data_IF_843544036371
#
_entry.id   IF_843544036371
#
_cell.length_a   1.000
_cell.length_b   1.000
_cell.length_c   1.000
_cell.angle_alpha   90.00
_cell.angle_beta   90.00
_cell.angle_gamma   90.00
#
_symmetry.space_group_name_H-M   'P 1'
#
loop_
_entity.id
_entity.type
_entity.pdbx_description
1 polymer ?
#
# COMPACT_ATOMS: atom_id res chain seq x y z
N UNK A 1 -50.55 -12.14 4.56
CA UNK A 1 -49.88 -12.67 4.29
C UNK A 1 -48.90 -12.35 3.46
N UNK A 2 -49.27 -11.98 2.52
CA UNK A 2 -48.26 -11.38 1.64
C UNK A 2 -47.56 -10.61 2.29
N UNK A 3 -48.25 -9.09 2.90
CA UNK A 3 -47.46 -7.87 3.70
C UNK A 3 -46.67 -8.43 4.88
N UNK A 4 -46.58 -9.85 5.40
CA UNK A 4 -45.77 -10.31 6.69
C UNK A 4 -44.52 -10.56 5.83
N UNK A 5 -44.89 -11.57 4.31
CA UNK A 5 -43.90 -11.78 3.34
C UNK A 5 -42.53 -11.03 2.73
N UNK A 6 -43.00 -9.67 2.77
CA UNK A 6 -42.60 -8.51 1.85
C UNK A 6 -41.50 -7.98 3.38
N UNK A 7 -41.92 -8.52 4.14
CA UNK A 7 -41.11 -7.63 5.64
C UNK A 7 -40.49 -8.62 6.15
N UNK A 8 -40.55 -9.66 5.87
CA UNK A 8 -39.15 -10.80 6.42
C UNK A 8 -38.64 -10.47 4.81
N UNK A 9 -38.95 -10.27 3.92
CA UNK A 9 -37.49 -10.40 2.66
C UNK A 9 -36.95 -8.75 2.79
N UNK A 10 -37.56 -7.66 3.36
CA UNK A 10 -36.96 -6.80 4.05
C UNK A 10 -35.64 -6.42 4.54
N UNK A 11 -36.31 -7.47 5.41
CA UNK A 11 -35.31 -7.96 6.80
C UNK A 11 -34.72 -8.60 6.45
N UNK A 12 -34.70 -10.26 5.97
CA UNK A 12 -33.36 -10.78 4.91
C UNK A 12 -32.41 -9.64 4.64
N UNK A 13 -32.43 -8.97 3.75
CA UNK A 13 -32.10 -8.15 2.59
C UNK A 13 -31.16 -6.82 3.70
N UNK A 14 -31.82 -6.35 4.82
CA UNK A 14 -31.06 -5.68 5.84
C UNK A 14 -29.70 -6.47 6.36
N UNK A 15 -29.74 -8.11 6.70
CA UNK A 15 -28.47 -8.56 7.03
C UNK A 15 -27.44 -9.15 6.11
N UNK A 16 -28.10 -9.18 4.81
CA UNK A 16 -27.07 -9.35 3.73
C UNK A 16 -25.41 -8.57 3.44
N UNK A 17 -25.57 -7.11 4.42
CA UNK A 17 -24.47 -6.19 3.90
C UNK A 17 -23.93 -6.02 4.60
N UNK A 18 -23.35 -7.16 5.66
CA UNK A 18 -22.48 -7.41 6.64
C UNK A 18 -21.38 -8.55 5.93
N UNK A 19 -20.45 -8.06 5.25
CA UNK A 19 -19.35 -8.34 4.63
C UNK A 19 -18.46 -7.35 4.11
N UNK A 20 -18.28 -6.61 5.37
CA UNK A 20 -16.98 -5.55 4.83
C UNK A 20 -15.55 -6.89 5.15
N UNK A 21 -14.90 -7.07 4.50
CA UNK A 21 -13.64 -7.92 3.99
C UNK A 21 -12.52 -7.03 4.72
N UNK A 22 -12.34 -7.14 6.40
CA UNK A 22 -11.95 -6.21 7.15
C UNK A 22 -11.53 -6.82 8.16
N UNK A 23 -11.27 -7.85 8.06
CA UNK A 23 -10.53 -8.42 9.40
C UNK A 23 -9.48 -8.87 9.40
N UNK A 24 -8.95 -8.93 8.17
CA UNK A 24 -7.45 -9.09 8.05
C UNK A 24 -6.32 -7.58 8.09
N UNK A 25 -6.72 -6.54 7.69
CA UNK A 25 -6.17 -5.50 7.96
C UNK A 25 -5.85 -5.03 8.85
N UNK A 26 -4.01 -4.91 9.23
CA UNK A 26 -3.56 -4.55 10.34
C UNK A 26 -3.56 -2.88 10.49
N UNK A 27 -3.03 -1.93 9.00
CA UNK A 27 -2.76 -0.98 9.08
C UNK A 27 -2.51 -0.28 7.37
N UNK A 28 -2.90 1.09 6.93
CA UNK A 28 -3.16 1.43 5.54
C UNK A 28 -3.43 2.77 5.57
N UNK A 29 -2.00 3.14 5.18
CA UNK A 29 -1.77 4.60 4.86
C UNK A 29 -1.22 5.47 3.54
N UNK A 30 -1.74 6.53 3.17
CA UNK A 30 -0.84 7.09 1.93
C UNK A 30 -0.21 8.20 2.06
N UNK A 31 0.79 8.50 1.98
CA UNK A 31 1.37 9.89 2.31
C UNK A 31 1.46 10.84 0.67
N UNK A 32 0.72 12.02 0.59
CA UNK A 32 0.95 12.85 -0.51
C UNK A 32 2.24 13.24 -0.52
N UNK A 33 2.81 13.44 -1.92
CA UNK A 33 3.93 14.19 -1.88
C UNK A 33 4.22 15.18 -2.31
N UNK A 34 4.66 16.12 -1.72
CA UNK A 34 4.59 17.59 -1.61
C UNK A 34 4.97 18.01 -3.31
N UNK A 35 4.12 19.31 -3.93
CA UNK A 35 4.85 19.62 -5.06
C UNK A 35 4.20 18.74 -6.40
N UNK A 36 4.24 17.66 -6.02
CA UNK A 36 4.02 16.26 -7.11
C UNK A 36 5.60 16.11 -7.27
N UNK A 37 6.41 16.22 -5.99
CA UNK A 37 7.77 16.50 -6.74
C UNK A 37 8.60 15.23 -4.98
N UNK A 38 8.65 13.95 -5.62
CA UNK A 38 9.46 13.12 -4.33
C UNK A 38 10.83 13.34 -4.60
N UNK A 39 11.56 14.14 -3.66
CA UNK A 39 12.96 13.85 -3.76
C UNK A 39 13.51 12.98 -3.19
N UNK A 40 14.49 12.83 -2.98
CA UNK A 40 15.33 11.18 -2.67
C UNK A 40 15.81 11.44 -0.68
N UNK A 41 15.81 12.85 -0.46
CA UNK A 41 16.23 13.16 1.14
C UNK A 41 14.81 13.45 1.81
N UNK A 42 13.70 12.87 0.87
CA UNK A 42 11.95 13.02 1.79
C UNK A 42 11.54 11.84 1.53
N UNK A 43 12.56 11.16 2.43
CA UNK A 43 11.96 9.68 3.12
C UNK A 43 10.70 9.74 3.76
N UNK A 44 9.81 8.77 3.04
CA UNK A 44 8.37 8.30 3.57
C UNK A 44 8.07 7.51 4.71
N UNK A 45 7.77 7.67 5.92
CA UNK A 45 7.94 6.53 7.19
C UNK A 45 6.84 6.20 8.00
N UNK A 46 6.21 5.41 7.87
CA UNK A 46 5.23 4.48 8.49
C UNK A 46 5.56 3.86 9.48
N UNK A 47 4.78 3.91 10.16
CA UNK A 47 4.84 3.05 11.96
C UNK A 47 3.63 2.49 12.17
N UNK A 48 3.43 1.06 12.20
CA UNK A 48 2.46 -0.15 12.24
C UNK A 48 2.44 -0.91 13.55
N UNK A 49 1.61 -1.22 14.08
CA UNK A 49 1.84 -1.98 15.47
C UNK A 49 1.78 -3.58 15.25
N UNK A 50 2.39 -4.39 15.96
CA UNK A 50 2.01 -5.52 15.78
C UNK A 50 1.99 -6.17 16.67
N UNK A 51 0.71 -6.93 17.42
CA UNK A 51 0.34 -7.00 18.23
C UNK A 51 0.53 -9.06 18.49
N UNK A 52 0.43 -10.01 17.46
CA UNK A 52 0.69 -11.27 17.16
C UNK A 52 1.56 -11.46 16.35
N UNK A 53 2.67 -11.89 16.98
CA UNK A 53 3.41 -12.61 16.18
C UNK A 53 3.57 -14.15 15.53
N UNK A 54 2.61 -14.60 15.58
CA UNK A 54 2.39 -15.98 15.17
C UNK A 54 1.83 -15.98 14.32
N UNK A 55 1.03 -15.13 13.54
CA UNK A 55 0.18 -14.78 12.67
C UNK A 55 1.68 -14.21 11.16
N UNK A 56 1.18 -14.86 9.76
CA UNK A 56 2.03 -14.27 8.89
C UNK A 56 1.49 -12.81 8.31
N UNK A 57 2.22 -11.98 7.65
CA UNK A 57 1.85 -10.41 7.01
C UNK A 57 2.08 -10.34 6.01
N UNK A 58 1.54 -10.14 4.85
CA UNK A 58 1.81 -9.38 4.00
C UNK A 58 1.64 -7.79 4.09
N UNK A 59 2.68 -6.89 3.17
CA UNK A 59 3.55 -5.52 3.25
C UNK A 59 3.14 -5.37 1.77
N UNK A 60 2.10 -4.53 1.13
CA UNK A 60 1.98 -4.10 0.13
C UNK A 60 2.47 -2.37 -0.05
N UNK A 61 2.82 -2.07 -1.20
CA UNK A 61 3.38 -0.55 -1.54
C UNK A 61 2.12 -0.09 -1.94
N UNK A 62 1.46 0.93 -1.62
CA UNK A 62 0.31 1.77 -2.54
C UNK A 62 1.09 2.97 -3.70
N UNK A 63 1.38 2.93 -4.45
CA UNK A 63 1.70 4.07 -5.01
C UNK A 63 0.91 4.87 -6.16
N UNK A 64 0.70 5.92 -5.95
CA UNK A 64 -0.01 6.57 -7.12
C UNK A 64 0.80 7.85 -8.18
N UNK A 65 0.57 7.56 -9.08
CA UNK A 65 1.58 7.86 -10.38
C UNK A 65 0.56 8.95 -10.78
N UNK A 66 1.17 9.93 -11.57
CA UNK A 66 0.64 11.18 -12.41
C UNK A 66 0.94 10.70 -13.97
N UNK A 67 -0.02 10.63 -15.05
CA UNK A 67 0.43 10.39 -16.41
C UNK A 67 1.21 11.05 -17.04
N UNK A 68 2.33 12.07 -16.70
CA UNK A 68 3.14 12.66 -17.11
C UNK A 68 4.25 12.08 -16.02
N UNK A 69 4.41 10.89 -15.60
CA UNK A 69 5.13 10.38 -14.72
C UNK A 69 6.14 9.72 -16.33
N UNK A 70 7.69 9.68 -16.28
CA UNK A 70 8.34 9.17 -17.60
C UNK A 70 8.97 8.41 -17.57
N UNK A 71 8.60 7.34 -16.60
CA UNK A 71 9.56 6.17 -16.48
C UNK A 71 8.03 5.15 -16.40
N UNK A 72 8.66 4.00 -17.07
CA UNK A 72 7.73 3.05 -17.37
C UNK A 72 8.07 2.50 -15.68
N UNK A 73 8.65 2.31 -15.06
CA UNK A 73 9.05 1.60 -13.93
C UNK A 73 9.60 2.77 -12.57
N UNK A 74 9.74 1.77 -11.36
CA UNK A 74 9.75 3.36 -10.32
C UNK A 74 10.81 2.39 -9.37
N UNK A 75 11.47 2.50 -8.75
CA UNK A 75 12.91 1.76 -7.83
C UNK A 75 12.39 2.69 -6.33
N UNK A 76 12.59 1.73 -5.75
CA UNK A 76 11.77 2.53 -4.54
C UNK A 76 12.92 1.50 -3.11
N UNK A 77 13.79 2.08 -2.65
CA UNK A 77 14.28 1.66 -1.05
C UNK A 77 13.60 1.64 0.12
N UNK A 78 13.29 0.29 0.19
CA UNK A 78 12.33 0.07 1.23
C UNK A 78 13.44 -0.84 3.11
N UNK A 79 13.46 0.18 4.01
CA UNK A 79 14.14 -0.18 5.16
C UNK A 79 13.01 -0.74 6.12
N UNK A 80 12.58 -1.46 6.95
CA UNK A 80 12.18 -2.41 8.12
C UNK A 80 12.94 -2.07 8.67
N UNK A 81 12.74 -0.95 9.99
CA UNK A 81 13.12 -0.77 11.41
C UNK A 81 12.30 -2.10 12.55
N UNK A 82 12.94 -2.33 13.31
CA UNK A 82 12.06 -3.35 14.63
C UNK A 82 11.68 -2.11 15.69
N UNK A 83 11.08 -2.79 16.56
CA UNK A 83 10.36 -1.78 17.68
C UNK A 83 11.71 -1.03 18.96
N UNK A 84 12.81 -1.41 18.58
CA UNK A 84 14.33 -0.75 19.32
C UNK A 84 15.02 -0.12 17.95
N UNK A 85 14.05 0.26 17.12
CA UNK A 85 14.66 0.98 15.90
C UNK A 85 16.01 0.82 15.46
N UNK A 86 16.42 -0.61 14.89
CA UNK A 86 17.48 -1.54 14.70
C UNK A 86 16.97 -2.05 13.58
N UNK A 87 17.46 -1.76 12.44
CA UNK A 87 17.29 -1.87 10.80
C UNK A 87 17.39 -3.93 10.91
N UNK A 88 16.01 -4.37 10.63
CA UNK A 88 15.82 -5.60 10.45
C UNK A 88 16.47 -6.01 8.69
N UNK A 89 16.24 -4.81 7.81
CA UNK A 89 16.40 -5.43 6.48
C UNK A 89 16.23 -4.12 5.68
N UNK A 90 17.33 -4.03 4.86
CA UNK A 90 16.63 -2.84 3.61
C UNK A 90 16.63 -3.55 2.08
N UNK A 91 15.39 -3.64 1.52
CA UNK A 91 15.24 -4.24 0.10
C UNK A 91 14.93 -3.05 -1.09
N UNK A 92 16.03 -3.23 -2.06
CA UNK A 92 15.31 -2.73 -3.49
C UNK A 92 14.35 -3.26 -4.17
N UNK A 93 12.87 -2.33 -4.32
CA UNK A 93 12.10 -2.87 -5.14
C UNK A 93 11.88 -2.34 -6.55
N UNK A 94 11.56 -2.45 -7.75
CA UNK A 94 11.48 -2.21 -8.76
C UNK A 94 9.81 -2.95 -9.26
N UNK A 95 8.98 -1.74 -9.49
CA UNK A 95 7.21 -1.58 -9.41
C UNK A 95 7.09 -0.97 -11.08
N UNK A 96 7.03 -1.40 -11.98
CA UNK A 96 5.95 -1.48 -13.31
C UNK A 96 4.75 -0.46 -12.98
N UNK A 97 4.85 0.74 -13.57
CA UNK A 97 4.12 1.79 -13.56
C UNK A 97 3.09 1.67 -14.92
N UNK A 98 3.51 1.57 -15.71
CA UNK A 98 2.97 1.38 -17.32
C UNK A 98 4.03 0.63 -18.33
N UNK A 99 3.05 0.10 -18.95
CA UNK A 99 3.49 -1.04 -20.10
C UNK A 99 5.13 -0.36 -20.51
N UNK A 100 6.50 -1.30 -20.35
CA UNK A 100 7.63 -0.88 -20.99
C UNK A 100 7.28 -0.84 -22.61
N UNK A 101 6.40 -0.84 -23.31
CA UNK A 101 6.38 -0.77 -24.82
C UNK A 101 5.68 -0.05 -25.44
N UNK A 102 3.99 0.46 -24.76
CA UNK A 102 2.88 0.84 -25.31
C UNK A 102 2.60 2.49 -24.37
N UNK A 103 3.69 2.38 -23.35
CA UNK A 103 3.38 3.58 -22.07
C UNK A 103 1.82 3.24 -21.05
N UNK A 104 1.15 2.44 -21.74
CA UNK A 104 -0.43 2.22 -21.04
C UNK A 104 -0.11 1.93 -19.51
N UNK A 105 -0.66 2.65 -18.35
CA UNK A 105 -0.82 2.40 -17.51
C UNK A 105 -1.16 1.62 -16.39
N UNK A 106 -0.59 0.70 -15.47
CA UNK A 106 -0.54 -0.65 -15.26
C UNK A 106 -1.82 -0.95 -13.82
N UNK A 107 -1.97 0.73 -13.53
CA UNK A 107 -3.09 1.20 -12.47
C UNK A 107 -4.04 1.57 -12.96
N UNK A 108 -4.91 1.42 -11.62
CA UNK A 108 -6.28 1.54 -11.46
C UNK A 108 -6.35 2.97 -11.48
N UNK A 109 -7.28 3.72 -12.30
CA UNK A 109 -7.78 5.08 -12.06
C UNK A 109 -8.45 5.50 -13.46
N UNK A 110 -8.77 6.93 -12.85
CA UNK A 110 -9.70 7.70 -13.79
C UNK A 110 -8.76 9.11 -14.35
N UNK A 111 -8.78 9.80 -16.01
CA UNK A 111 -8.05 10.85 -15.91
C UNK A 111 -6.74 10.89 -15.91
N UNK A 112 -5.82 11.77 -15.54
CA UNK A 112 -4.57 11.43 -15.14
C UNK A 112 -3.85 10.57 -13.92
N UNK A 113 -4.65 10.20 -13.36
CA UNK A 113 -3.68 9.33 -12.05
C UNK A 113 -4.12 7.84 -11.92
N UNK A 114 -3.20 7.75 -11.64
CA UNK A 114 -3.03 6.10 -11.78
C UNK A 114 -2.60 5.32 -9.96
N UNK A 115 -3.80 4.30 -9.48
CA UNK A 115 -3.28 3.50 -8.35
C UNK A 115 -3.03 2.43 -8.39
N UNK A 116 -1.49 2.01 -7.96
CA UNK A 116 -1.17 0.71 -7.87
C UNK A 116 -0.71 0.13 -6.29
N UNK A 117 -1.36 -0.92 -6.58
CA UNK A 117 -0.57 -1.90 -5.09
C UNK A 117 0.03 -3.23 -5.63
N UNK A 118 1.21 -3.06 -4.93
CA UNK A 118 2.18 -3.86 -5.30
C UNK A 118 2.39 -4.73 -3.93
N UNK A 119 2.98 -6.25 -3.80
CA UNK A 119 3.07 -7.20 -2.94
C UNK A 119 4.64 -6.60 -2.66
N UNK A 120 5.13 -6.15 -1.78
CA UNK A 120 6.42 -5.74 -1.26
C UNK A 120 6.89 -6.87 -0.58
N UNK A 121 6.54 -7.12 0.80
CA UNK A 121 6.97 -7.96 1.73
C UNK A 121 6.30 -9.35 1.32
N UNK A 122 6.13 -10.21 1.28
CA UNK A 122 5.54 -11.66 1.39
C UNK A 122 5.94 -12.37 2.02
N UNK A 123 5.02 -13.01 2.98
CA UNK A 123 5.05 -13.97 4.40
C UNK A 123 5.95 -13.20 4.98
N UNK A 124 5.95 -12.02 5.30
CA UNK A 124 6.86 -11.39 6.40
C UNK A 124 6.36 -11.57 8.12
N UNK A 125 7.10 -12.37 8.57
CA UNK A 125 7.19 -12.98 10.26
C UNK A 125 8.12 -12.04 10.83
N UNK A 126 6.95 -11.37 12.12
CA UNK A 126 7.94 -10.43 12.88
C UNK A 126 8.07 -11.19 14.03
N UNK A 127 9.23 -10.83 14.69
CA UNK A 127 9.88 -11.20 15.79
C UNK A 127 9.51 -11.04 16.73
N UNK A 128 8.67 -9.64 17.40
CA UNK A 128 8.39 -9.67 18.56
C UNK A 128 7.49 -8.46 18.42
N UNK A 129 6.59 -8.42 19.60
CA UNK A 129 4.99 -7.67 19.38
C UNK A 129 5.41 -6.26 19.65
N UNK A 130 4.81 -4.75 18.99
CA UNK A 130 5.21 -3.73 19.22
C UNK A 130 5.19 -2.55 17.70
N UNK A 131 5.94 -1.72 17.93
CA UNK A 131 5.82 -0.62 16.68
C UNK A 131 6.92 -0.47 15.93
N UNK A 132 6.56 -1.15 14.50
CA UNK A 132 7.83 -1.25 13.46
C UNK A 132 7.18 -0.22 12.62
N UNK A 133 9.12 0.36 12.01
CA UNK A 133 8.82 1.31 11.27
C UNK A 133 9.41 0.87 9.84
N UNK A 134 8.10 1.21 8.80
CA UNK A 134 8.85 0.98 7.22
C UNK A 134 9.54 2.72 6.42
N UNK A 135 10.26 2.51 6.10
CA UNK A 135 10.54 3.77 5.56
C UNK A 135 11.05 3.39 4.06
N UNK A 136 9.89 4.60 3.48
CA UNK A 136 10.55 4.54 1.86
C UNK A 136 10.97 5.21 1.14
N UNK A 137 12.11 5.16 0.58
CA UNK A 137 13.35 6.45 -0.26
C UNK A 137 12.89 5.58 -1.79
N UNK A 138 12.70 7.01 -2.49
CA UNK A 138 12.72 6.66 -3.68
C UNK A 138 14.25 6.69 -4.47
N UNK A 139 14.60 5.56 -5.37
CA UNK A 139 15.68 4.63 -5.72
C UNK A 139 16.02 5.53 -7.17
N UNK A 140 15.68 6.77 -7.55
CA UNK A 140 15.71 6.94 -9.52
C UNK A 140 17.04 7.45 -9.29
N UNK A 141 17.17 8.01 -10.77
CA UNK A 141 18.40 8.86 -11.28
C UNK A 141 17.57 10.51 -10.82
N UNK A 142 16.39 10.23 -11.13
CA UNK A 142 15.89 11.72 -11.34
C UNK A 142 15.77 11.91 -10.08
N UNK A 143 16.37 13.58 -9.48
CA UNK A 143 15.89 13.90 -8.03
C UNK A 143 15.49 15.56 -8.20
N UNK A 144 14.44 16.19 -7.64
CA UNK A 144 13.82 15.52 -7.54
C UNK A 144 12.43 14.68 -9.04
N UNK A 145 12.09 13.60 -8.39
CA UNK A 145 11.09 12.85 -9.19
C UNK A 145 9.54 13.24 -9.56
N UNK A 146 9.19 14.02 -10.49
CA UNK A 146 8.01 14.77 -10.93
C UNK A 146 7.18 13.06 -10.78
N UNK A 147 6.01 13.46 -10.80
CA UNK A 147 4.19 12.48 -11.52
C UNK A 147 4.49 11.21 -10.39
N UNK A 148 5.31 11.10 -9.17
CA UNK A 148 4.59 10.26 -7.87
C UNK A 148 3.63 11.43 -7.42
N UNK A 149 2.83 10.97 -6.84
CA UNK A 149 1.63 11.72 -6.41
C UNK A 149 1.42 11.33 -4.77
N UNK A 150 1.22 10.15 -4.51
CA UNK A 150 1.50 9.54 -3.13
C UNK A 150 2.00 8.14 -2.97
N UNK A 151 1.99 8.15 -1.84
CA UNK A 151 3.34 6.68 -1.49
C UNK A 151 2.51 6.32 -0.65
N UNK A 152 2.42 4.96 -0.17
CA UNK A 152 1.68 4.30 0.97
C UNK A 152 2.33 2.84 1.30
N UNK A 153 1.52 2.55 2.62
CA UNK A 153 2.03 1.02 2.47
C UNK A 153 0.22 0.80 3.43
N UNK A 154 0.37 -0.63 3.12
CA UNK A 154 -0.97 -1.50 3.72
C UNK A 154 -0.28 -2.80 4.23
N UNK A 155 -0.67 -3.11 5.36
CA UNK A 155 -0.15 -4.27 5.97
C UNK A 155 -1.79 -5.31 6.27
N UNK A 156 -1.07 -6.58 6.24
CA UNK A 156 -2.52 -7.70 6.53
C UNK A 156 -2.27 -8.90 6.65
N UNK A 157 -3.18 -9.21 7.96
CA UNK A 157 -2.37 -10.63 7.70
C UNK A 157 -3.10 -11.85 6.82
N UNK A 158 -2.29 -13.15 6.91
CA UNK A 158 -2.49 -13.64 5.84
C UNK A 158 -3.55 -15.18 6.28
N UNK A 159 -4.84 -15.17 6.18
CA UNK A 159 -5.44 -16.27 7.05
C UNK A 159 -5.01 -17.59 6.74
#
# INVERSE_FOLDING_TARGET
>A
MIKQLLFLIILVSIFSLSACDSSNRVYEQNIDIPNNNWRINDTKEFRFEITDTTKTYQVFFNIRNALFYEFYNLYVSATLLDPAGQKVHNKLHEMYLMDKKTGEPLGKGAGDLFDHSFLALKNQHFSKPGTYTLRLTQYMRKNPLPGIMAVGIKVVTVE
#
